data_IF_135799109484
#
_entry.id   IF_135799109484
#
_cell.length_a   1.000
_cell.length_b   1.000
_cell.length_c   1.000
_cell.angle_alpha   90.00
_cell.angle_beta   90.00
_cell.angle_gamma   90.00
#
_symmetry.space_group_name_H-M   'P 1'
#
loop_
_entity.id
_entity.type
_entity.pdbx_description
1 polymer ?
#
# COMPACT_ATOMS: atom_id res chain seq x y z
N UNK A 1 12.15 -38.06 16.74
CA UNK A 1 12.38 -36.82 17.34
C UNK A 1 11.07 -36.09 16.74
N UNK A 2 10.30 -35.47 16.62
CA UNK A 2 9.21 -34.95 16.43
C UNK A 2 8.82 -33.88 16.13
N UNK A 3 9.75 -33.28 14.91
CA UNK A 3 9.22 -31.46 14.34
C UNK A 3 7.93 -31.17 15.18
N UNK A 4 8.01 -29.59 15.31
CA UNK A 4 7.11 -29.06 15.36
C UNK A 4 6.78 -28.29 14.44
N UNK A 5 5.48 -28.72 13.23
CA UNK A 5 5.57 -28.32 11.94
C UNK A 5 5.18 -26.84 12.23
N UNK A 6 4.74 -26.37 13.14
CA UNK A 6 4.07 -24.68 13.44
C UNK A 6 5.01 -24.03 13.72
N UNK A 7 6.61 -24.37 13.89
CA UNK A 7 7.93 -23.65 14.55
C UNK A 7 8.65 -23.56 12.81
N UNK A 8 8.05 -22.51 12.21
CA UNK A 8 9.08 -21.94 10.77
C UNK A 8 10.50 -22.14 10.82
N UNK A 9 10.97 -21.70 12.27
CA UNK A 9 12.70 -22.00 12.47
C UNK A 9 12.88 -23.41 13.08
N UNK A 10 12.14 -24.60 13.25
CA UNK A 10 12.46 -25.76 13.15
C UNK A 10 12.72 -26.67 12.65
N UNK A 11 11.56 -26.01 11.11
CA UNK A 11 11.40 -26.50 9.92
C UNK A 11 11.86 -26.81 9.04
N UNK A 12 12.70 -25.12 9.12
CA UNK A 12 13.40 -24.72 8.21
C UNK A 12 14.69 -23.62 8.50
N UNK A 13 15.05 -24.53 9.46
CA UNK A 13 16.71 -23.77 10.00
C UNK A 13 17.56 -24.04 9.09
N UNK A 14 17.98 -22.90 8.87
CA UNK A 14 19.34 -22.93 7.91
C UNK A 14 20.04 -23.74 8.82
N UNK A 15 20.63 -24.85 7.97
CA UNK A 15 21.65 -25.43 8.60
C UNK A 15 22.96 -25.68 8.01
N UNK A 16 24.01 -25.01 8.30
CA UNK A 16 25.17 -24.71 7.82
C UNK A 16 25.60 -26.09 7.53
N UNK A 17 25.75 -27.03 8.24
CA UNK A 17 26.45 -28.56 7.47
C UNK A 17 25.36 -29.08 6.32
N UNK A 18 24.19 -28.53 6.40
CA UNK A 18 23.52 -28.84 5.02
C UNK A 18 23.89 -28.55 3.41
N UNK A 19 24.74 -29.19 3.02
CA UNK A 19 25.28 -28.76 1.63
C UNK A 19 24.31 -28.95 0.23
N UNK A 20 23.53 -28.58 -0.26
CA UNK A 20 23.10 -29.05 -1.30
C UNK A 20 23.87 -30.28 -2.31
N UNK A 21 23.34 -31.49 -2.53
CA UNK A 21 23.25 -32.15 -3.22
C UNK A 21 24.07 -31.72 -4.96
N UNK A 22 25.39 -31.79 -4.85
CA UNK A 22 26.09 -30.96 -6.02
C UNK A 22 25.96 -31.49 -7.27
N UNK A 23 25.07 -32.44 -7.40
CA UNK A 23 24.23 -33.34 -8.61
C UNK A 23 23.20 -32.32 -9.41
N UNK A 24 22.15 -32.13 -8.23
CA UNK A 24 21.12 -31.42 -8.17
C UNK A 24 21.64 -29.98 -8.27
N UNK A 25 22.59 -28.97 -7.52
CA UNK A 25 22.82 -28.11 -7.99
C UNK A 25 23.65 -28.03 -9.48
N UNK A 26 24.12 -28.67 -10.07
CA UNK A 26 25.12 -28.61 -11.55
C UNK A 26 23.76 -28.85 -12.34
N UNK A 27 22.62 -29.56 -12.31
CA UNK A 27 21.81 -29.86 -13.38
C UNK A 27 20.76 -28.77 -13.37
N UNK A 28 20.43 -27.93 -12.18
CA UNK A 28 19.55 -26.88 -12.33
C UNK A 28 21.07 -25.37 -12.74
N UNK A 29 21.87 -25.43 -12.66
CA UNK A 29 22.84 -24.58 -13.56
C UNK A 29 23.00 -24.99 -15.17
N UNK A 30 22.89 -26.72 -15.21
CA UNK A 30 22.91 -26.24 -16.63
C UNK A 30 21.17 -26.24 -17.38
N UNK A 31 20.90 -27.04 -16.63
CA UNK A 31 19.08 -26.24 -17.16
C UNK A 31 19.15 -24.73 -17.27
N UNK A 32 19.41 -23.77 -16.35
CA UNK A 32 19.35 -22.23 -16.28
C UNK A 32 20.32 -22.18 -17.36
N UNK A 33 21.47 -22.45 -18.16
CA UNK A 33 21.77 -22.31 -19.24
C UNK A 33 21.28 -22.60 -20.72
N UNK A 34 20.59 -23.62 -20.44
CA UNK A 34 19.60 -24.32 -21.43
C UNK A 34 18.75 -23.43 -21.72
N UNK A 35 17.99 -22.35 -20.81
CA UNK A 35 16.81 -22.04 -20.48
C UNK A 35 16.89 -20.34 -20.71
N UNK A 36 18.83 -20.21 -21.38
CA UNK A 36 19.30 -18.62 -21.09
C UNK A 36 18.53 -17.86 -19.98
N UNK A 37 18.56 -18.30 -18.91
CA UNK A 37 18.29 -17.61 -17.30
C UNK A 37 16.91 -17.91 -16.81
N UNK A 38 17.02 -17.63 -15.75
CA UNK A 38 15.36 -17.68 -15.26
C UNK A 38 14.42 -16.43 -15.87
N UNK A 39 13.38 -16.47 -15.83
CA UNK A 39 12.41 -15.75 -15.72
C UNK A 39 13.05 -13.92 -15.63
N UNK A 40 13.27 -14.17 -14.49
CA UNK A 40 13.94 -12.78 -13.58
C UNK A 40 15.17 -12.53 -14.27
N UNK A 41 16.44 -13.51 -14.68
CA UNK A 41 17.99 -13.23 -15.20
C UNK A 41 17.27 -12.19 -16.67
N UNK A 42 15.93 -13.02 -17.45
CA UNK A 42 16.07 -12.13 -18.30
C UNK A 42 15.02 -10.40 -18.13
N UNK A 43 14.11 -10.65 -17.61
CA UNK A 43 13.53 -8.85 -16.72
C UNK A 43 14.82 -8.10 -16.41
N UNK A 44 15.97 -8.67 -15.62
CA UNK A 44 16.68 -7.87 -15.05
C UNK A 44 17.73 -7.50 -15.95
N UNK A 45 18.10 -8.39 -16.93
CA UNK A 45 19.00 -7.98 -17.92
C UNK A 45 18.68 -7.08 -18.87
N UNK A 46 17.00 -7.22 -19.33
CA UNK A 46 16.79 -5.86 -20.11
C UNK A 46 16.75 -4.85 -19.51
N UNK A 47 16.77 -4.50 -18.40
CA UNK A 47 16.39 -3.23 -17.64
C UNK A 47 17.89 -2.90 -17.05
N UNK A 48 19.01 -3.49 -17.92
CA UNK A 48 20.62 -3.02 -16.90
C UNK A 48 21.18 -3.21 -16.22
N UNK A 49 20.25 -4.47 -14.78
CA UNK A 49 20.32 -4.55 -13.55
C UNK A 49 21.64 -5.96 -13.75
N UNK A 50 22.87 -5.56 -13.04
CA UNK A 50 23.92 -6.96 -13.43
C UNK A 50 23.75 -7.60 -12.36
N UNK A 51 23.43 -7.51 -11.63
CA UNK A 51 23.48 -8.32 -10.12
C UNK A 51 22.77 -9.52 -9.53
N UNK A 52 22.31 -10.48 -10.80
CA UNK A 52 20.66 -11.38 -10.49
C UNK A 52 21.44 -12.63 -10.01
N UNK A 53 22.65 -12.88 -10.32
CA UNK A 53 23.62 -14.26 -9.77
C UNK A 53 23.13 -14.13 -8.66
N UNK A 54 22.96 -13.39 -7.76
CA UNK A 54 23.62 -13.32 -6.65
C UNK A 54 21.92 -13.33 -5.65
N UNK A 55 21.43 -12.37 -6.66
CA UNK A 55 19.13 -12.33 -5.98
C UNK A 55 18.76 -13.91 -6.13
N UNK A 56 18.68 -14.62 -6.93
CA UNK A 56 18.09 -15.70 -7.57
C UNK A 56 19.03 -17.19 -7.45
N UNK A 57 20.26 -17.05 -6.03
CA UNK A 57 21.12 -18.29 -5.88
C UNK A 57 19.86 -18.67 -5.11
N UNK A 58 19.14 -19.82 -4.23
CA UNK A 58 18.53 -20.59 -3.84
C UNK A 58 18.97 -20.70 -1.75
N UNK A 59 20.32 -20.47 -1.73
CA UNK A 59 21.08 -20.68 -1.26
C UNK A 59 21.42 -19.06 -0.49
N UNK A 60 21.66 -18.05 -1.16
CA UNK A 60 21.39 -16.77 -0.99
C UNK A 60 20.21 -16.47 -0.63
N UNK A 61 19.63 -16.29 1.03
CA UNK A 61 18.75 -15.46 1.49
C UNK A 61 19.33 -13.91 1.50
N UNK A 62 18.42 -13.38 0.97
CA UNK A 62 18.75 -11.87 0.38
C UNK A 62 19.03 -11.37 1.58
N UNK A 63 20.37 -11.13 1.74
CA UNK A 63 21.04 -10.49 2.61
C UNK A 63 20.84 -8.91 2.71
N UNK A 64 20.89 -8.26 1.56
CA UNK A 64 20.34 -6.79 1.65
C UNK A 64 18.68 -6.42 0.69
N UNK A 65 17.94 -7.35 1.62
CA UNK A 65 16.61 -7.32 1.02
C UNK A 65 15.74 -5.74 0.97
N UNK A 66 16.02 -5.54 2.13
CA UNK A 66 15.48 -3.81 2.69
C UNK A 66 16.23 -2.71 1.26
N UNK A 67 17.66 -2.75 1.41
CA UNK A 67 18.38 -2.03 0.50
C UNK A 67 18.24 -2.06 -0.89
N UNK A 68 17.88 -3.18 -1.29
CA UNK A 68 17.28 -4.07 -2.52
C UNK A 68 16.11 -3.34 -2.99
N UNK A 69 14.70 -3.32 -2.29
CA UNK A 69 13.62 -3.15 -2.27
C UNK A 69 13.53 -1.31 -2.82
N UNK A 70 14.57 -1.05 -1.79
CA UNK A 70 14.16 0.74 -1.29
C UNK A 70 14.79 1.63 -2.80
N UNK A 71 15.95 0.36 -2.93
CA UNK A 71 16.77 0.95 -3.99
C UNK A 71 15.67 0.67 -5.87
N UNK A 72 14.94 -0.39 -5.66
CA UNK A 72 14.16 -0.53 -7.09
C UNK A 72 12.94 0.90 -6.88
N UNK A 73 12.86 0.88 -5.39
CA UNK A 73 11.20 1.95 -5.32
C UNK A 73 12.05 3.61 -5.49
N UNK A 74 12.86 3.47 -5.39
CA UNK A 74 13.34 5.01 -5.09
C UNK A 74 13.69 5.39 -6.57
N UNK A 75 14.58 4.27 -7.69
CA UNK A 75 15.03 4.67 -8.81
C UNK A 75 14.07 4.94 -9.96
N UNK A 76 12.67 3.74 -9.54
CA UNK A 76 11.36 3.80 -10.26
C UNK A 76 11.35 5.06 -10.43
N UNK A 77 11.22 5.80 -11.54
CA UNK A 77 10.99 7.11 -12.39
C UNK A 77 9.41 6.80 -12.79
N UNK A 78 8.77 6.37 -11.38
CA UNK A 78 7.40 5.95 -11.54
C UNK A 78 6.87 4.91 -12.18
N UNK A 79 7.70 4.20 -12.50
CA UNK A 79 7.34 2.73 -12.86
C UNK A 79 7.71 1.66 -11.85
N UNK A 80 6.85 1.31 -10.88
CA UNK A 80 6.83 0.69 -9.75
C UNK A 80 6.96 -0.67 -9.75
N UNK A 81 6.72 -1.08 -11.24
CA UNK A 81 6.47 -3.01 -11.63
C UNK A 81 7.50 -3.50 -11.18
N UNK A 82 9.17 -3.39 -10.66
CA UNK A 82 10.20 -4.05 -11.03
C UNK A 82 10.23 -4.18 -8.78
N UNK A 83 9.88 -3.11 -7.96
CA UNK A 83 9.67 -3.03 -6.80
C UNK A 83 8.32 -4.07 -6.63
N UNK A 84 7.88 -4.30 -7.15
CA UNK A 84 6.18 -4.79 -6.53
C UNK A 84 6.71 -6.24 -7.22
N UNK A 85 7.08 -6.64 -8.57
CA UNK A 85 7.78 -8.08 -8.75
C UNK A 85 8.53 -8.70 -7.74
N UNK A 86 9.34 -8.23 -7.63
CA UNK A 86 10.51 -8.17 -6.45
C UNK A 86 9.55 -9.01 -5.55
N UNK A 87 8.66 -8.00 -4.43
CA UNK A 87 8.18 -8.01 -3.37
C UNK A 87 7.13 -9.41 -3.77
N UNK A 88 6.36 -9.83 -4.78
CA UNK A 88 5.42 -10.24 -4.96
C UNK A 88 6.27 -12.21 -5.12
N UNK A 89 7.34 -11.60 -5.89
CA UNK A 89 7.96 -13.07 -6.15
C UNK A 89 9.18 -13.22 -4.99
N UNK A 90 9.56 -13.25 -4.81
CA UNK A 90 10.55 -13.08 -3.52
C UNK A 90 9.87 -13.14 -2.16
N UNK A 91 8.70 -12.67 -1.58
CA UNK A 91 8.38 -12.29 -0.46
C UNK A 91 9.62 -11.74 0.57
N UNK A 92 9.90 -11.05 0.49
CA UNK A 92 11.33 -10.09 1.35
C UNK A 92 11.27 -10.09 2.65
N UNK A 93 11.82 -10.27 3.76
CA UNK A 93 11.36 -10.17 5.05
C UNK A 93 12.41 -9.13 4.50
N UNK A 94 11.39 -7.58 5.09
CA UNK A 94 12.10 -6.77 5.99
C UNK A 94 12.47 -6.31 7.20
N UNK A 95 13.00 -5.68 7.38
CA UNK A 95 13.23 -5.43 8.70
C UNK A 95 13.26 -3.69 8.95
N UNK A 96 13.70 -3.16 8.21
CA UNK A 96 13.86 -1.86 8.27
C UNK A 96 12.81 -0.93 8.18
N UNK A 97 11.99 0.06 9.32
CA UNK A 97 11.09 0.80 8.87
C UNK A 97 11.01 1.38 7.76
N UNK A 98 12.38 2.26 7.26
CA UNK A 98 12.35 2.73 5.82
C UNK A 98 12.05 1.72 4.65
N UNK A 99 12.18 0.80 4.37
CA UNK A 99 12.41 -0.26 3.52
C UNK A 99 10.40 -0.43 3.75
N UNK A 100 9.89 -1.11 4.92
CA UNK A 100 8.76 -1.27 4.78
C UNK A 100 7.51 0.13 4.16
N UNK A 101 7.99 1.45 4.85
CA UNK A 101 7.17 2.34 4.16
C UNK A 101 7.58 3.14 2.80
N UNK A 102 8.82 2.29 2.11
CA UNK A 102 9.15 2.37 0.43
C UNK A 102 8.28 1.17 -0.08
N UNK A 103 8.07 -0.07 0.75
CA UNK A 103 7.22 -0.84 -0.11
C UNK A 103 5.90 -0.33 0.09
N UNK A 104 5.49 -0.38 1.03
CA UNK A 104 3.80 0.59 1.27
C UNK A 104 3.48 1.98 0.36
N UNK A 105 4.59 2.65 0.07
CA UNK A 105 4.43 3.69 -0.63
C UNK A 105 4.05 3.40 -1.67
N UNK A 106 4.97 2.34 -2.79
CA UNK A 106 5.07 1.43 -3.90
C UNK A 106 3.73 0.81 -4.15
N UNK A 107 2.94 0.24 -3.19
CA UNK A 107 2.03 -0.56 -3.08
C UNK A 107 0.65 0.37 -2.86
N UNK A 108 0.76 1.61 -2.74
CA UNK A 108 -0.21 2.50 -2.62
C UNK A 108 -0.54 3.34 -3.28
N UNK A 109 0.59 3.65 -3.82
CA UNK A 109 0.77 4.21 -5.35
C UNK A 109 -0.02 3.43 -6.38
N UNK A 110 0.52 2.07 -6.60
CA UNK A 110 -0.40 1.53 -7.41
C UNK A 110 -2.24 0.85 -7.41
N UNK A 111 -2.11 0.37 -5.70
CA UNK A 111 -3.81 0.21 -5.12
C UNK A 111 -3.88 0.59 -4.51
N UNK A 112 -4.96 1.74 -4.06
CA UNK A 112 -5.54 1.61 -2.80
C UNK A 112 -6.10 0.84 -1.74
N UNK A 113 -6.68 -0.18 -2.63
CA UNK A 113 -7.29 -1.30 -1.88
C UNK A 113 -6.37 -2.11 -1.26
N UNK A 114 -5.41 -2.19 -2.14
CA UNK A 114 -4.40 -3.29 -1.62
C UNK A 114 -3.23 -2.85 -0.41
N UNK A 115 -2.72 -1.41 -0.62
CA UNK A 115 -2.30 -0.40 0.18
C UNK A 115 -2.88 -0.22 1.63
N UNK A 116 -4.14 -0.54 1.96
CA UNK A 116 -5.00 -0.99 2.57
C UNK A 116 -5.15 -1.96 3.37
N UNK A 117 -4.97 -3.03 2.94
CA UNK A 117 -5.56 -4.27 3.21
C UNK A 117 -3.47 -4.69 4.03
N UNK A 118 -2.80 -4.37 2.77
CA UNK A 118 -1.71 -4.13 3.62
C UNK A 118 -1.16 -3.76 5.36
N UNK A 119 -2.20 -2.35 5.02
CA UNK A 119 -1.87 -1.65 6.81
C UNK A 119 -2.56 -2.72 7.75
N UNK A 120 -3.58 -2.81 7.60
CA UNK A 120 -4.48 -3.79 8.43
C UNK A 120 -3.65 -4.87 8.70
N UNK A 121 -2.59 -5.56 7.74
CA UNK A 121 -1.64 -6.55 8.26
C UNK A 121 -0.57 -6.36 9.34
N UNK A 122 -0.24 -4.96 9.36
CA UNK A 122 0.59 -4.70 10.32
C UNK A 122 -0.09 -4.84 11.57
N UNK A 123 1.02 -4.92 12.60
CA UNK A 123 1.02 -5.06 13.97
C UNK A 123 0.15 -3.45 14.63
N UNK A 124 -0.26 -3.46 15.56
CA UNK A 124 -1.64 -2.61 15.97
C UNK A 124 -0.94 -1.46 16.54
N UNK A 125 0.64 -0.62 16.81
CA UNK A 125 1.23 0.14 16.92
C UNK A 125 1.77 0.75 15.63
N UNK A 126 1.42 0.21 14.34
CA UNK A 126 1.94 0.25 13.18
C UNK A 126 0.65 1.24 12.50
N UNK A 127 -0.51 0.37 12.80
CA UNK A 127 -1.68 0.54 11.75
C UNK A 127 -1.90 2.00 11.55
N UNK A 128 -2.22 2.50 12.45
CA UNK A 128 -2.85 4.00 12.02
C UNK A 128 -1.74 4.77 11.68
N UNK A 129 -0.14 4.60 11.45
CA UNK A 129 0.47 5.20 11.17
C UNK A 129 0.35 5.26 9.64
N UNK A 130 0.72 3.78 9.21
CA UNK A 130 0.30 3.18 7.62
C UNK A 130 -1.27 3.43 7.25
N UNK A 131 -1.95 3.44 7.84
CA UNK A 131 -3.39 4.12 7.57
C UNK A 131 -3.21 5.50 7.14
N UNK A 132 -2.64 6.85 8.06
CA UNK A 132 -2.51 7.58 7.70
C UNK A 132 -1.55 7.92 6.24
N UNK A 133 -0.44 7.36 6.24
CA UNK A 133 -0.03 7.19 5.25
C UNK A 133 -0.51 6.62 3.98
N UNK A 134 -1.42 5.96 4.07
CA UNK A 134 -2.21 5.71 2.60
C UNK A 134 -3.08 6.63 2.29
N UNK A 135 -3.53 7.80 3.37
CA UNK A 135 -4.63 8.59 2.98
C UNK A 135 -3.54 9.73 2.10
N UNK A 136 -2.64 10.15 2.72
CA UNK A 136 -1.29 11.25 2.18
C UNK A 136 -1.08 10.44 0.77
N UNK A 137 -0.95 9.57 0.31
CA UNK A 137 -0.31 8.77 -1.36
C UNK A 137 -1.41 8.82 -1.64
N UNK A 138 -2.42 8.76 -1.63
CA UNK A 138 -3.91 9.50 -2.06
C UNK A 138 -4.44 10.70 -2.24
N UNK A 139 -4.31 11.11 -1.45
CA UNK A 139 -4.37 12.87 -1.52
C UNK A 139 -3.45 13.78 -1.77
N UNK A 140 -2.03 13.54 -1.79
CA UNK A 140 -1.23 14.27 -2.11
C UNK A 140 -0.46 13.66 -3.33
N UNK A 141 -0.10 12.31 -3.44
CA UNK A 141 1.20 12.03 -4.37
C UNK A 141 0.57 10.76 -5.39
N UNK A 142 -0.69 11.09 -5.83
CA UNK A 142 -1.33 11.12 -6.82
C UNK A 142 -1.89 11.54 -7.99
N UNK A 143 -1.84 11.30 -9.42
CA UNK A 143 -1.46 12.04 -10.16
C UNK A 143 -2.89 13.11 -10.43
N UNK A 144 -2.83 14.61 -11.02
CA UNK A 144 -4.14 15.30 -10.57
C UNK A 144 -5.14 14.50 -11.88
N UNK A 145 -5.35 13.57 -13.31
CA UNK A 145 -5.88 12.94 -13.99
C UNK A 145 -6.24 11.69 -13.05
N UNK A 146 -5.93 11.14 -12.06
CA UNK A 146 -6.60 9.72 -11.20
C UNK A 146 -6.62 9.94 -9.95
N UNK A 147 -6.27 11.00 -9.11
CA UNK A 147 -6.67 11.19 -7.70
C UNK A 147 -7.92 11.35 -7.52
N UNK A 148 -9.17 11.77 -8.49
CA UNK A 148 -10.45 11.51 -8.09
C UNK A 148 -11.00 10.23 -8.33
N UNK A 149 -10.68 9.04 -8.63
CA UNK A 149 -11.21 7.86 -8.83
C UNK A 149 -10.53 7.03 -7.67
N UNK A 150 -9.34 7.48 -7.62
CA UNK A 150 -8.44 6.73 -6.32
C UNK A 150 -8.93 7.59 -4.80
N UNK A 151 -9.28 8.36 -4.70
CA UNK A 151 -9.96 9.26 -3.69
C UNK A 151 -11.79 8.58 -3.80
N UNK A 152 -12.53 8.28 -4.57
CA UNK A 152 -13.52 7.63 -4.67
C UNK A 152 -13.09 6.06 -3.96
N UNK A 153 -12.37 5.62 -4.65
CA UNK A 153 -11.88 3.62 -4.05
C UNK A 153 -11.58 4.10 -2.74
N UNK A 154 -10.43 5.32 -1.63
CA UNK A 154 -10.50 5.54 -0.63
C UNK A 154 -11.56 5.40 0.42
N UNK A 155 -12.55 6.33 -0.02
CA UNK A 155 -14.32 6.28 0.47
C UNK A 155 -15.19 5.24 0.34
N UNK A 156 -15.02 4.46 -0.24
CA UNK A 156 -15.71 3.26 -0.76
C UNK A 156 -14.92 2.20 0.24
N UNK A 157 -13.65 2.21 0.58
CA UNK A 157 -13.35 1.09 1.79
C UNK A 157 -14.22 0.63 2.60
N UNK A 158 -14.04 -0.63 2.99
CA UNK A 158 -14.87 -1.06 4.13
C UNK A 158 -14.16 -1.02 5.12
N UNK A 159 -14.00 0.57 6.10
CA UNK A 159 -13.36 0.79 6.73
C UNK A 159 -14.23 0.72 8.17
N UNK A 160 -13.53 0.41 9.20
CA UNK A 160 -14.18 -0.07 10.56
C UNK A 160 -14.17 1.64 11.46
N UNK A 161 -15.25 0.90 12.31
CA UNK A 161 -15.81 2.55 13.20
C UNK A 161 -14.54 3.57 13.20
N UNK A 162 -13.17 2.29 13.98
CA UNK A 162 -12.14 3.05 14.36
C UNK A 162 -11.82 3.78 13.32
N UNK A 163 -11.19 3.21 12.43
CA UNK A 163 -10.29 3.68 11.24
C UNK A 163 -11.59 5.20 10.42
N UNK A 164 -12.79 4.97 10.58
CA UNK A 164 -13.29 6.05 10.31
C UNK A 164 -12.91 7.28 10.67
N UNK A 165 -13.22 7.32 12.76
CA UNK A 165 -12.47 8.07 13.56
C UNK A 165 -10.76 8.31 13.32
N UNK A 166 -9.99 7.71 13.16
CA UNK A 166 -8.47 7.91 12.09
C UNK A 166 -8.44 9.02 11.16
N UNK A 167 -9.37 8.16 9.99
CA UNK A 167 -9.52 9.35 8.93
C UNK A 167 -9.69 10.77 8.82
N UNK A 168 -11.18 11.37 10.07
CA UNK A 168 -11.78 12.27 10.33
C UNK A 168 -10.26 13.02 11.39
N UNK A 169 -9.95 12.26 12.15
CA UNK A 169 -8.72 13.36 12.89
C UNK A 169 -7.64 13.61 11.75
N UNK A 170 -7.14 13.00 11.18
CA UNK A 170 -5.93 12.76 10.29
C UNK A 170 -6.58 14.44 9.55
N UNK A 171 -7.60 14.35 8.30
CA UNK A 171 -7.89 15.42 7.60
C UNK A 171 -8.24 16.56 7.90
N UNK A 172 -8.69 15.87 9.87
CA UNK A 172 -9.26 17.55 10.16
C UNK A 172 -8.69 18.16 11.44
N UNK A 173 -7.54 17.25 12.17
CA UNK A 173 -7.09 17.98 13.14
C UNK A 173 -5.48 17.97 13.12
N UNK A 174 -5.06 16.30 12.56
CA UNK A 174 -3.88 15.92 12.09
C UNK A 174 -2.51 16.63 11.01
N UNK A 175 -1.78 16.12 10.60
CA UNK A 175 -0.93 16.26 9.52
C UNK A 175 -1.41 16.21 8.12
N UNK A 176 -2.83 16.32 7.63
CA UNK A 176 -3.08 16.04 6.77
C UNK A 176 -4.37 17.07 6.75
N UNK A 177 -4.38 18.03 7.65
CA UNK A 177 -5.59 19.01 7.78
C UNK A 177 -4.86 19.98 6.30
N UNK A 178 -3.57 19.92 5.72
CA UNK A 178 -3.27 20.83 4.76
C UNK A 178 -3.63 20.16 3.39
N UNK A 179 -4.41 19.41 3.47
CA UNK A 179 -4.20 18.16 1.59
C UNK A 179 -5.36 19.23 1.68
N UNK A 180 -5.48 19.59 0.33
CA UNK A 180 -6.35 20.37 -0.70
C UNK A 180 -7.89 19.92 -0.43
N UNK A 181 -8.20 18.56 -0.54
CA UNK A 181 -9.01 17.57 -0.73
C UNK A 181 -8.86 16.66 0.56
N UNK A 182 -8.75 17.17 1.58
CA UNK A 182 -9.15 16.52 2.84
C UNK A 182 -10.69 16.50 3.28
N UNK A 183 -10.90 18.30 3.44
CA UNK A 183 -12.43 18.02 3.98
C UNK A 183 -13.37 17.57 2.81
N UNK A 184 -13.46 18.09 1.76
CA UNK A 184 -13.97 16.96 0.85
C UNK A 184 -14.30 15.45 0.82
N UNK A 185 -12.82 14.71 1.10
CA UNK A 185 -13.24 13.40 1.42
C UNK A 185 -13.65 12.59 2.80
N UNK A 186 -13.43 13.24 3.78
CA UNK A 186 -14.06 13.08 4.79
C UNK A 186 -15.91 13.58 4.75
N UNK A 187 -16.28 14.62 4.31
CA UNK A 187 -17.82 14.96 3.61
C UNK A 187 -18.42 13.80 2.20
N UNK A 188 -17.55 13.52 1.45
CA UNK A 188 -17.75 12.19 1.13
C UNK A 188 -18.42 11.02 1.75
N UNK A 189 -17.21 11.03 2.50
CA UNK A 189 -17.29 9.62 3.37
C UNK A 189 -18.60 9.41 4.17
N UNK A 190 -18.60 10.33 5.08
CA UNK A 190 -20.09 10.78 6.02
C UNK A 190 -21.36 10.31 5.16
N UNK A 191 -21.50 11.46 3.76
CA UNK A 191 -22.74 11.32 3.23
C UNK A 191 -22.74 9.80 2.58
N UNK A 192 -21.84 9.16 1.46
CA UNK A 192 -21.42 7.68 1.52
C UNK A 192 -22.18 6.58 2.97
N UNK A 193 -21.60 7.20 4.26
CA UNK A 193 -22.13 5.94 5.29
C UNK A 193 -23.70 6.54 5.48
N UNK A 194 -24.20 7.35 5.41
CA UNK A 194 -26.04 7.99 5.81
C UNK A 194 -25.51 8.65 6.97
N UNK A 195 -24.14 9.27 7.39
CA UNK A 195 -24.21 10.36 8.75
C UNK A 195 -24.33 11.41 7.98
N UNK A 196 -26.04 11.93 7.65
CA UNK A 196 -25.98 13.31 7.37
C UNK A 196 -25.70 14.16 8.30
N UNK A 197 -26.39 14.09 9.60
CA UNK A 197 -26.57 14.94 10.87
C UNK A 197 -25.04 15.54 10.91
N UNK A 198 -23.99 14.60 11.07
CA UNK A 198 -22.39 15.40 11.12
C UNK A 198 -21.95 15.92 9.84
N UNK A 199 -22.64 15.52 8.87
CA UNK A 199 -22.29 16.18 7.09
C UNK A 199 -22.34 17.18 7.46
N UNK A 200 -23.68 18.12 7.51
CA UNK A 200 -24.29 19.03 8.10
C UNK A 200 -23.82 19.95 9.06
N UNK A 201 -23.10 19.42 10.19
CA UNK A 201 -22.54 19.98 10.88
C UNK A 201 -21.12 21.03 10.36
N UNK A 202 -20.52 20.27 9.01
CA UNK A 202 -19.33 20.32 8.60
C UNK A 202 -19.07 21.84 8.00
N UNK A 203 -18.93 22.96 8.64
CA UNK A 203 -18.87 24.11 8.04
C UNK A 203 -17.51 24.37 6.88
N UNK A 204 -17.87 25.49 5.96
CA UNK A 204 -16.74 26.00 5.86
C UNK A 204 -15.99 25.35 4.47
N UNK A 205 -16.65 24.20 4.17
CA UNK A 205 -16.34 23.50 2.45
C UNK A 205 -16.40 24.69 1.50
N UNK A 206 -15.50 25.42 1.35
CA UNK A 206 -15.63 25.66 0.07
C UNK A 206 -14.97 25.25 -1.33
N UNK A 207 -14.89 24.20 -1.78
CA UNK A 207 -15.03 23.56 -3.05
C UNK A 207 -15.21 23.99 -4.29
N UNK A 208 -14.38 24.36 -5.17
CA UNK A 208 -14.90 24.84 -6.49
C UNK A 208 -15.76 24.44 -7.55
N UNK A 209 -16.90 24.80 -7.54
CA UNK A 209 -18.11 24.31 -8.31
C UNK A 209 -17.75 23.55 -9.50
N UNK A 210 -18.10 22.42 -9.67
CA UNK A 210 -18.34 21.56 -10.25
C UNK A 210 -19.62 21.70 -11.20
N UNK A 211 -19.22 22.03 -12.73
CA UNK A 211 -20.72 22.47 -13.16
C UNK A 211 -21.62 23.17 -11.83
N UNK A 212 -22.85 22.96 -11.36
CA UNK A 212 -23.42 23.81 -10.58
C UNK A 212 -23.69 23.03 -9.49
N UNK A 213 -22.80 22.24 -8.80
CA UNK A 213 -22.86 21.24 -8.05
C UNK A 213 -21.90 21.61 -7.33
N UNK A 214 -21.83 22.09 -5.66
CA UNK A 214 -21.29 22.38 -4.92
C UNK A 214 -21.75 21.80 -3.80
N UNK A 215 -20.90 21.57 -2.59
CA UNK A 215 -21.11 21.07 -1.11
C UNK A 215 -22.22 22.12 -0.67
N UNK A 216 -22.47 23.18 -0.91
CA UNK A 216 -23.31 23.94 -0.38
C UNK A 216 -24.90 23.30 -0.58
N UNK A 217 -24.80 23.32 -2.25
CA UNK A 217 -26.10 22.96 -2.70
C UNK A 217 -26.66 21.48 -2.70
N UNK A 218 -25.10 20.52 -2.07
CA UNK A 218 -25.47 19.10 -2.22
C UNK A 218 -26.21 19.08 -0.41
N UNK A 219 -25.37 19.76 0.01
CA UNK A 219 -25.53 19.51 1.89
C UNK A 219 -27.01 20.42 2.14
N UNK A 220 -27.49 21.62 1.03
CA UNK A 220 -28.92 22.19 1.19
C UNK A 220 -30.15 20.87 0.69
N UNK A 221 -29.45 20.24 -0.01
CA UNK A 221 -30.65 19.50 -0.77
C UNK A 221 -30.56 18.12 -0.04
N UNK A 222 -29.31 17.49 1.12
CA UNK A 222 -29.74 17.01 2.18
C UNK A 222 -30.42 17.59 2.88
N UNK A 223 -30.62 18.62 3.79
CA UNK A 223 -30.94 19.35 4.96
C UNK A 223 -32.91 19.43 4.30
N UNK A 224 -33.55 19.56 3.27
CA UNK A 224 -34.86 19.30 2.73
C UNK A 224 -35.30 18.31 2.82
N UNK A 225 -34.27 17.08 2.25
CA UNK A 225 -34.95 15.86 2.03
C UNK A 225 -34.80 15.01 3.45
N UNK A 226 -34.01 15.59 4.47
CA UNK A 226 -34.07 15.17 5.76
C UNK A 226 -35.14 15.30 6.54
N UNK A 227 -36.12 16.37 5.80
CA UNK A 227 -37.14 17.25 6.62
C UNK A 227 -37.20 17.03 8.02
N UNK A 228 -38.28 17.08 9.17
CA UNK A 228 -38.26 17.87 10.19
C UNK A 228 -37.59 16.44 10.90
N UNK A 229 -37.38 15.67 10.51
CA UNK A 229 -36.24 14.56 11.53
C UNK A 229 -34.74 14.95 12.25
N UNK A 230 -34.79 16.41 11.43
CA UNK A 230 -33.26 17.14 12.17
C UNK A 230 -33.48 17.55 13.69
N UNK A 231 -34.94 17.17 14.21
CA UNK A 231 -34.83 18.40 15.50
C UNK A 231 -35.45 16.87 16.69
N UNK A 232 -35.72 15.74 16.14
CA UNK A 232 -35.24 14.72 16.97
C UNK A 232 -34.31 14.07 17.53
#
# INVERSE_FOLDING_TARGET
MMFNFQSFGEVFAFDPECSYDEITVSTIEANRKDLEGLFIDRVMKATGIHAVQYLTHPSLIPTFADEILEVLVRKSKDDLTFALAYYHTAQPTLTSRSAIECLFSAIARTSVTEGFYFARGQPQYAQRHMFEMLISVVLNNSPPATIGDRSLELVSLPLSSEEDVWLGEYLLHGDGRNLKKGKDTVMMRKIGMGNFTDSLAMRGINSRPIGQLDWSNLLEGIKHGLGPRLDE
#
